data_IF_588028806342
#
_entry.id   IF_588028806342
#
_cell.length_a   1.000
_cell.length_b   1.000
_cell.length_c   1.000
_cell.angle_alpha   90.00
_cell.angle_beta   90.00
_cell.angle_gamma   90.00
#
_symmetry.space_group_name_H-M   'P 1'
#
loop_
_entity.id
_entity.type
_entity.pdbx_description
1 polymer ?
#
# COMPACT_ATOMS: atom_id res chain seq x y z
N UNK A 1 -10.78 -10.03 -2.13
CA UNK A 1 -9.55 -10.05 -2.71
C UNK A 1 -9.92 -10.42 -4.34
N UNK A 2 -9.83 -9.74 -5.07
CA UNK A 2 -10.18 -10.32 -6.76
C UNK A 2 -9.45 -10.92 -7.32
N UNK A 3 -9.42 -12.37 -8.33
CA UNK A 3 -8.11 -13.63 -8.40
C UNK A 3 -7.31 -12.95 -9.42
N UNK A 4 -8.03 -11.64 -9.90
CA UNK A 4 -6.83 -11.05 -10.68
C UNK A 4 -5.48 -10.24 -10.05
N UNK A 5 -5.83 -9.96 -8.73
CA UNK A 5 -5.25 -8.78 -7.96
C UNK A 5 -4.32 -10.19 -6.93
N UNK A 6 -5.14 -11.38 -7.05
CA UNK A 6 -3.93 -12.44 -6.24
C UNK A 6 -3.11 -12.95 -7.33
N UNK A 7 -3.11 -12.71 -8.20
CA UNK A 7 -2.12 -13.04 -9.08
C UNK A 7 -0.77 -12.26 -9.55
N UNK A 8 -1.37 -11.09 -9.62
CA UNK A 8 -0.43 -9.95 -9.71
C UNK A 8 0.24 -9.76 -8.56
N UNK A 9 -0.61 -10.16 -6.91
CA UNK A 9 0.56 -9.99 -5.63
C UNK A 9 1.58 -11.40 -5.57
N UNK A 10 1.28 -12.20 -6.41
CA UNK A 10 1.89 -13.20 -6.43
C UNK A 10 3.16 -13.05 -7.07
N UNK A 11 3.01 -12.81 -8.16
CA UNK A 11 4.61 -11.87 -8.68
C UNK A 11 5.42 -11.18 -8.10
N UNK A 12 4.31 -10.24 -7.30
CA UNK A 12 5.45 -9.46 -6.47
C UNK A 12 5.83 -9.72 -5.30
N UNK A 13 5.16 -10.71 -4.79
CA UNK A 13 5.86 -11.79 -3.82
C UNK A 13 7.22 -12.28 -4.10
N UNK A 14 6.76 -12.93 -5.40
CA UNK A 14 7.90 -13.73 -6.05
C UNK A 14 9.12 -12.66 -6.26
N UNK A 15 8.82 -11.45 -6.83
CA UNK A 15 9.88 -10.98 -7.08
C UNK A 15 10.27 -9.95 -5.46
N UNK A 16 9.64 -9.59 -4.83
CA UNK A 16 10.42 -9.21 -3.51
C UNK A 16 10.59 -9.98 -2.47
N UNK A 17 10.75 -11.44 -2.08
CA UNK A 17 11.21 -12.16 -1.50
C UNK A 17 10.78 -11.66 -0.08
N UNK A 18 9.74 -12.40 0.95
CA UNK A 18 9.57 -11.85 2.22
C UNK A 18 8.70 -10.88 2.37
N UNK A 19 8.00 -10.85 3.12
CA UNK A 19 6.85 -10.17 3.82
C UNK A 19 7.29 -10.27 5.25
N UNK A 20 8.54 -9.51 5.42
CA UNK A 20 8.47 -8.76 6.55
C UNK A 20 7.31 -7.78 7.61
N UNK A 21 6.60 -7.63 8.46
CA UNK A 21 5.49 -6.69 8.68
C UNK A 21 6.78 -5.60 9.50
N UNK A 22 6.38 -4.39 8.75
CA UNK A 22 7.30 -3.64 9.32
C UNK A 22 6.42 -3.21 10.63
N UNK A 23 6.93 -2.61 12.07
CA UNK A 23 6.65 -2.44 13.52
C UNK A 23 5.70 -1.06 13.48
N UNK A 24 4.28 -1.23 13.37
CA UNK A 24 3.86 -0.18 12.95
C UNK A 24 4.18 1.36 13.62
N UNK A 25 4.15 1.79 13.35
CA UNK A 25 4.58 3.52 13.78
C UNK A 25 4.20 4.87 13.93
N UNK A 26 3.35 4.91 13.37
CA UNK A 26 2.25 5.20 13.25
C UNK A 26 1.54 6.27 14.44
N UNK A 27 1.93 6.20 15.63
CA UNK A 27 0.68 6.92 16.63
C UNK A 27 0.91 8.80 16.26
N UNK A 28 0.41 9.10 15.51
CA UNK A 28 -0.02 10.05 14.84
C UNK A 28 -1.78 10.57 14.99
N UNK A 29 -1.64 12.43 14.59
CA UNK A 29 -3.23 12.49 14.89
C UNK A 29 -3.67 11.97 13.53
N UNK A 30 -4.92 10.99 14.07
CA UNK A 30 -5.88 10.57 12.16
C UNK A 30 -5.84 11.77 11.07
N UNK A 31 -5.94 12.65 11.69
CA UNK A 31 -5.43 13.78 10.15
C UNK A 31 -4.76 13.83 9.18
N UNK A 32 -3.44 13.97 10.34
CA UNK A 32 -1.99 13.72 9.49
C UNK A 32 -1.98 12.27 8.73
N UNK A 33 -2.15 11.33 9.67
CA UNK A 33 -2.05 10.24 8.98
C UNK A 33 -3.34 9.90 8.18
N UNK A 34 -4.12 10.50 8.08
CA UNK A 34 -5.03 10.42 6.48
C UNK A 34 -5.01 11.33 5.70
N UNK A 35 -4.23 12.41 5.78
CA UNK A 35 -3.49 13.56 5.15
C UNK A 35 -2.50 13.08 4.05
N UNK A 36 -1.79 12.00 4.61
CA UNK A 36 -0.78 11.24 3.98
C UNK A 36 -0.64 10.27 3.35
N UNK A 37 -1.86 9.27 3.57
CA UNK A 37 -2.56 8.45 2.79
C UNK A 37 -3.00 8.70 1.34
N UNK A 38 -3.96 10.09 1.39
CA UNK A 38 -4.46 10.45 0.53
C UNK A 38 -3.66 11.46 -0.49
N UNK A 39 -2.55 11.62 -0.17
CA UNK A 39 -1.39 12.23 -0.98
C UNK A 39 -0.82 11.27 -1.55
N UNK A 40 -0.44 10.23 -0.90
CA UNK A 40 0.77 9.08 -1.65
C UNK A 40 -0.61 8.60 -2.34
N UNK A 41 -1.71 8.37 -2.37
CA UNK A 41 -3.02 7.53 -3.44
C UNK A 41 -2.92 8.53 -4.35
N UNK A 42 -3.15 9.75 -4.29
CA UNK A 42 -3.12 10.52 -5.64
C UNK A 42 -1.81 10.39 -6.24
N UNK A 43 -0.59 10.01 -5.76
CA UNK A 43 0.45 10.33 -6.29
C UNK A 43 0.70 8.74 -7.22
N UNK A 44 0.33 7.60 -6.47
CA UNK A 44 0.12 6.53 -7.19
C UNK A 44 -0.64 6.31 -8.29
N UNK A 45 -2.21 6.57 -7.97
CA UNK A 45 -3.55 7.15 -8.96
C UNK A 45 -2.92 7.78 -10.41
N UNK A 46 -1.78 9.22 -10.27
CA UNK A 46 -1.22 9.46 -10.96
C UNK A 46 -0.41 9.38 -12.32
N UNK A 47 0.61 8.09 -11.73
CA UNK A 47 1.37 7.75 -11.99
C UNK A 47 0.68 6.28 -13.23
N UNK A 48 0.08 5.52 -12.48
CA UNK A 48 -0.85 4.41 -12.85
C UNK A 48 -2.60 4.14 -12.70
N UNK A 49 -3.23 4.85 -13.07
CA UNK A 49 -4.83 4.73 -13.07
C UNK A 49 -5.24 3.43 -12.72
N UNK A 50 -5.10 2.50 -13.04
CA UNK A 50 -5.08 1.00 -12.93
C UNK A 50 -4.76 0.30 -11.56
N UNK A 51 -3.83 1.02 -10.50
CA UNK A 51 -3.97 0.11 -9.68
C UNK A 51 -4.79 -0.20 -8.65
N UNK A 52 -5.12 -1.50 -8.06
CA UNK A 52 -5.81 -1.53 -7.12
C UNK A 52 -5.76 -1.49 -5.54
N UNK A 53 -6.71 -1.61 -5.17
CA UNK A 53 -7.11 -1.03 -3.67
C UNK A 53 -5.59 -1.84 -2.85
N UNK A 54 -5.88 -2.99 -3.41
CA UNK A 54 -4.68 -3.51 -2.20
C UNK A 54 -3.28 -3.56 -2.57
N UNK A 55 -3.26 -3.37 -4.02
CA UNK A 55 -1.82 -2.66 -4.52
C UNK A 55 -1.63 -1.35 -3.68
N UNK A 56 -2.37 0.01 -3.45
CA UNK A 56 -1.85 0.76 -3.23
C UNK A 56 -1.89 0.59 -1.81
N UNK A 57 -2.65 0.02 -0.90
CA UNK A 57 -2.89 -0.84 0.59
C UNK A 57 -0.94 -1.47 1.08
N UNK A 58 -0.40 -1.96 0.18
CA UNK A 58 1.12 -2.32 0.03
C UNK A 58 2.04 -1.27 -0.41
N UNK A 59 1.37 -0.67 -0.99
CA UNK A 59 2.48 0.73 -1.52
C UNK A 59 2.75 1.69 -0.23
N UNK A 60 1.56 1.81 0.63
CA UNK A 60 1.06 2.80 1.51
C UNK A 60 2.45 1.81 2.74
N UNK A 61 2.05 0.51 2.97
CA UNK A 61 2.37 -0.42 3.98
C UNK A 61 4.36 -0.20 3.88
N UNK A 62 4.58 -0.15 2.50
CA UNK A 62 6.38 -0.34 2.69
C UNK A 62 7.02 1.01 2.27
N UNK A 63 6.07 1.99 1.71
CA UNK A 63 6.44 3.12 1.38
C UNK A 63 6.58 4.51 2.44
N UNK A 64 5.60 4.13 3.38
CA UNK A 64 4.81 4.54 4.00
C UNK A 64 4.55 4.72 5.32
N UNK A 65 4.97 3.60 5.80
CA UNK A 65 4.30 2.84 6.64
C UNK A 65 3.17 3.11 7.75
N UNK A 66 1.91 3.80 6.26
CA UNK A 66 0.26 3.37 6.78
C UNK A 66 0.13 2.16 6.17
N UNK A 67 -0.24 0.97 7.27
CA UNK A 67 -1.22 -0.38 7.47
C UNK A 67 -2.71 0.37 7.51
N UNK A 68 -3.45 -0.09 6.45
CA UNK A 68 -4.84 0.08 6.25
C UNK A 68 -5.18 -1.11 5.98
N UNK A 69 -6.63 -1.39 7.02
CA UNK A 69 -7.20 -2.97 6.81
C UNK A 69 -8.19 -2.80 6.31
#
# INVERSE_FOLDING_TARGET
VSPRSLYRWRSIFEEFGKVTKPPSPLRGREQIVGLAALNAAKEVYFHDSSVMLDELAWYLAIHHDIVIS
#
